data_IF_192744785479
#
_entry.id   IF_192744785479
#
_cell.length_a   1.000
_cell.length_b   1.000
_cell.length_c   1.000
_cell.angle_alpha   90.00
_cell.angle_beta   90.00
_cell.angle_gamma   90.00
#
_symmetry.space_group_name_H-M   'P 1'
#
loop_
_entity.id
_entity.type
_entity.pdbx_description
1 polymer ?
#
# COMPACT_ATOMS: atom_id res chain seq x y z
N UNK A 1 -0.99 -29.47 -23.58
CA UNK A 1 -1.64 -29.50 -22.06
C UNK A 1 -0.62 -28.44 -21.27
N UNK A 2 -1.22 -27.04 -21.10
CA UNK A 2 -0.84 -26.74 -20.59
C UNK A 2 -1.34 -26.71 -18.67
N UNK A 3 -0.12 -26.69 -18.00
CA UNK A 3 -0.10 -27.21 -16.41
C UNK A 3 -0.31 -26.10 -15.51
N UNK A 4 -1.36 -26.18 -14.58
CA UNK A 4 -2.27 -24.89 -13.81
C UNK A 4 -0.97 -23.92 -13.12
N UNK A 5 -1.25 -22.65 -13.70
CA UNK A 5 0.02 -21.52 -13.07
C UNK A 5 -0.76 -21.82 -11.30
N UNK A 6 -0.49 -22.16 -10.51
CA UNK A 6 -0.31 -21.68 -9.25
C UNK A 6 0.62 -20.93 -8.95
N UNK A 7 0.71 -19.73 -9.38
CA UNK A 7 1.58 -18.68 -9.10
C UNK A 7 1.40 -17.91 -8.23
N UNK A 8 1.34 -17.78 -7.21
CA UNK A 8 1.52 -16.64 -6.01
C UNK A 8 0.54 -15.20 -6.70
N UNK A 9 -0.66 -14.70 -6.16
CA UNK A 9 -1.42 -14.10 -6.77
C UNK A 9 -0.70 -13.25 -7.15
N UNK A 10 -0.20 -12.42 -8.12
CA UNK A 10 0.38 -11.10 -8.52
C UNK A 10 -0.96 -9.93 -8.66
N UNK A 11 -1.03 -9.54 -6.94
CA UNK A 11 -2.07 -8.28 -7.24
C UNK A 11 -1.73 -7.05 -7.61
N UNK A 12 -2.32 -6.51 -8.88
CA UNK A 12 -1.80 -5.22 -9.55
C UNK A 12 -1.97 -4.19 -8.68
N UNK A 13 -1.40 -2.69 -8.42
CA UNK A 13 -1.43 -2.17 -7.29
C UNK A 13 -2.26 -1.14 -7.51
N UNK A 14 -3.23 -0.93 -8.18
CA UNK A 14 -4.72 -0.67 -8.11
C UNK A 14 -5.42 -1.64 -7.05
N UNK A 15 -5.53 -2.95 -7.26
CA UNK A 15 -6.03 -3.93 -6.23
C UNK A 15 -4.95 -3.75 -4.60
N UNK A 16 -4.41 -3.91 -5.00
CA UNK A 16 -3.70 -3.50 -3.62
C UNK A 16 -4.12 -2.38 -2.69
N UNK A 17 -3.94 -0.85 -3.35
CA UNK A 17 -4.32 0.19 -2.88
C UNK A 17 -6.22 -0.25 -2.40
N UNK A 18 -6.99 -0.79 -3.43
CA UNK A 18 -8.43 -0.88 -3.39
C UNK A 18 -8.56 -2.21 -1.79
N UNK A 19 -8.12 -2.94 -1.86
CA UNK A 19 -7.91 -3.79 -0.89
C UNK A 19 -7.55 -3.35 0.61
N UNK A 20 -6.18 -1.91 0.65
CA UNK A 20 -5.78 -1.43 1.78
C UNK A 20 -6.89 -0.25 2.55
N UNK A 21 -7.96 0.32 1.38
CA UNK A 21 -8.80 1.04 1.69
C UNK A 21 -10.22 0.24 2.19
N UNK A 22 -10.29 -0.91 1.75
CA UNK A 22 -11.67 -1.90 2.45
C UNK A 22 -11.13 -2.37 3.48
N UNK A 23 -10.06 -2.39 3.76
CA UNK A 23 -9.89 -2.90 5.45
C UNK A 23 -9.58 -1.76 5.98
N UNK A 24 -9.02 -0.40 6.20
CA UNK A 24 -9.04 0.69 6.58
C UNK A 24 -10.48 1.07 7.09
N UNK A 25 -11.12 0.89 5.99
CA UNK A 25 -13.07 1.46 6.21
C UNK A 25 -12.98 0.43 7.41
N UNK A 26 -12.99 -1.12 7.21
CA UNK A 26 -13.30 -2.17 8.54
C UNK A 26 -12.43 -2.17 9.25
N UNK A 27 -11.08 -1.56 9.53
CA UNK A 27 -10.75 -1.17 10.83
C UNK A 27 -11.53 0.64 11.74
N UNK A 28 -11.95 0.99 11.11
CA UNK A 28 -12.68 2.55 11.57
C UNK A 28 -14.43 1.67 12.18
N UNK A 29 -14.68 0.83 11.39
CA UNK A 29 -16.43 0.49 11.63
C UNK A 29 -16.12 -0.62 12.92
N UNK A 30 -15.18 -1.26 12.82
CA UNK A 30 -14.76 -2.38 14.18
C UNK A 30 -13.90 -2.12 15.40
N UNK A 31 -13.59 -1.46 15.62
CA UNK A 31 -12.99 -0.38 16.63
C UNK A 31 -13.19 -1.37 17.85
N UNK A 32 -12.36 -1.60 18.63
CA UNK A 32 -12.75 -2.31 20.09
C UNK A 32 -13.72 -3.72 20.27
N UNK A 33 -13.60 -4.26 18.61
CA UNK A 33 -14.32 -5.68 18.84
C UNK A 33 -13.11 -6.56 18.37
N UNK A 34 -13.26 -7.92 18.78
CA UNK A 34 -12.50 -9.03 18.42
C UNK A 34 -12.52 -8.93 16.34
N UNK A 35 -13.28 -8.29 15.68
CA UNK A 35 -13.25 -7.92 14.37
C UNK A 35 -12.31 -7.15 13.77
N UNK A 36 -11.83 -5.88 14.67
CA UNK A 36 -10.93 -5.33 14.65
C UNK A 36 -9.88 -5.55 13.66
N UNK A 37 -9.25 -6.94 15.48
CA UNK A 37 -7.93 -7.91 14.98
C UNK A 37 -7.50 -7.91 13.51
N UNK A 38 -8.68 -8.98 13.41
CA UNK A 38 -8.48 -9.58 11.77
C UNK A 38 -8.53 -8.41 10.43
N UNK A 39 -9.27 -6.69 10.99
CA UNK A 39 -9.07 -6.05 9.65
C UNK A 39 -7.80 -5.01 9.94
N UNK A 40 -7.16 -4.95 11.50
CA UNK A 40 -5.91 -4.97 11.22
C UNK A 40 -4.68 -5.79 10.63
N UNK A 41 -4.79 -7.12 10.65
CA UNK A 41 -4.10 -8.48 9.83
C UNK A 41 -4.34 -7.76 8.77
N UNK A 42 -5.57 -7.70 8.07
CA UNK A 42 -5.66 -7.57 6.40
C UNK A 42 -5.12 -6.20 6.29
N UNK A 43 -4.99 -5.27 6.80
CA UNK A 43 -3.78 -3.64 6.56
C UNK A 43 -2.70 -4.36 6.94
N UNK A 44 -2.09 -4.83 7.53
CA UNK A 44 -0.53 -5.52 7.86
C UNK A 44 -0.09 -5.87 6.07
N UNK A 45 -0.98 -7.05 6.05
CA UNK A 45 -0.92 -7.82 4.41
C UNK A 45 -0.88 -6.83 3.76
N UNK A 46 -1.85 -5.86 3.17
CA UNK A 46 -1.58 -5.09 1.45
C UNK A 46 -0.85 -4.14 2.16
N UNK A 47 -0.01 -3.65 3.52
CA UNK A 47 1.30 -2.81 3.60
C UNK A 47 2.52 -3.51 3.04
N UNK A 48 2.24 -4.70 3.40
CA UNK A 48 3.57 -5.47 3.25
C UNK A 48 3.68 -5.79 1.62
N UNK A 49 2.30 -6.14 0.65
CA UNK A 49 2.38 -5.95 -0.58
C UNK A 49 2.97 -4.56 -1.19
N UNK A 50 2.06 -3.88 -0.80
CA UNK A 50 2.64 -2.00 -1.30
C UNK A 50 4.44 -1.97 -0.84
N UNK A 51 5.13 -2.32 0.55
CA UNK A 51 6.58 -2.51 0.29
C UNK A 51 7.31 -3.29 -0.67
N UNK A 52 6.62 -4.42 -1.20
CA UNK A 52 7.55 -5.36 -1.67
C UNK A 52 7.05 -4.50 -3.40
N UNK A 53 5.94 -3.89 -3.75
CA UNK A 53 6.13 -2.88 -5.26
C UNK A 53 6.79 -1.91 -4.77
N UNK A 54 7.29 -0.80 -4.11
CA UNK A 54 8.18 -0.24 -3.66
C UNK A 54 9.37 -0.75 -3.30
N UNK A 55 9.77 -1.40 -2.91
CA UNK A 55 11.28 -1.91 -2.41
C UNK A 55 11.84 -3.09 -3.06
N UNK A 56 10.58 -3.83 -4.20
CA UNK A 56 10.98 -5.34 -4.34
C UNK A 56 11.22 -6.24 -3.83
N UNK A 57 11.19 -7.48 -4.18
CA UNK A 57 10.70 -8.31 -3.46
C UNK A 57 12.39 -9.12 -3.39
N UNK A 58 12.74 -10.23 -2.70
CA UNK A 58 14.06 -11.47 -3.57
C UNK A 58 14.07 -11.78 -4.39
N UNK A 59 13.02 -11.67 -5.67
CA UNK A 59 12.82 -12.23 -6.61
C UNK A 59 12.81 -11.32 -7.40
N UNK A 60 12.02 -10.13 -7.41
CA UNK A 60 11.38 -9.16 -7.99
C UNK A 60 11.93 -7.45 -8.10
N UNK A 61 13.03 -6.97 -8.77
CA UNK A 61 13.27 -5.85 -9.03
C UNK A 61 11.92 -5.04 -8.80
N UNK A 62 12.50 -3.62 -8.44
CA UNK A 62 11.06 -2.70 -8.07
C UNK A 62 10.66 -2.08 -9.48
N UNK A 63 9.86 -2.68 -9.93
CA UNK A 63 9.10 -1.90 -11.38
C UNK A 63 8.68 -0.46 -11.20
N UNK A 64 9.73 0.34 -11.96
CA UNK A 64 9.18 1.81 -11.86
C UNK A 64 7.71 2.37 -11.75
N UNK A 65 7.16 1.67 -13.25
CA UNK A 65 5.91 1.82 -13.31
C UNK A 65 4.89 1.47 -12.48
N UNK A 66 4.92 0.14 -12.04
CA UNK A 66 4.20 -0.77 -10.96
C UNK A 66 3.98 0.22 -9.43
N UNK A 67 5.20 1.57 -9.15
CA UNK A 67 5.16 2.25 -8.33
C UNK A 67 4.55 3.50 -8.65
N UNK A 68 4.73 4.23 -9.60
CA UNK A 68 4.24 5.33 -9.73
C UNK A 68 2.58 4.90 -10.41
N UNK A 69 2.19 3.56 -10.54
CA UNK A 69 0.52 3.11 -10.49
C UNK A 69 0.31 3.28 -8.89
N UNK A 70 1.31 2.74 -7.82
CA UNK A 70 0.76 2.50 -6.98
C UNK A 70 0.76 3.84 -6.27
N UNK A 71 1.63 5.13 -6.65
CA UNK A 71 1.18 6.09 -5.78
C UNK A 71 0.21 7.49 -6.43
N UNK A 72 -0.20 6.67 -7.66
CA UNK A 72 -1.32 7.58 -8.61
C UNK A 72 -2.31 6.85 -7.76
N UNK A 73 -2.69 5.59 -7.85
CA UNK A 73 -3.83 4.69 -7.09
C UNK A 73 -4.35 5.02 -5.22
N UNK A 74 -3.19 5.65 -4.70
CA UNK A 74 -3.24 5.63 -3.49
C UNK A 74 -3.69 7.00 -3.37
N UNK A 75 -3.17 8.10 -3.85
CA UNK A 75 -3.69 9.33 -4.13
C UNK A 75 -5.49 9.94 -4.68
N UNK A 76 -5.81 9.27 -5.73
CA UNK A 76 -6.98 9.18 -6.06
C UNK A 76 -7.64 8.16 -5.32
N UNK A 77 -7.71 7.14 -4.79
CA UNK A 77 -8.36 6.49 -3.31
C UNK A 77 -8.70 7.18 -2.20
N UNK A 78 -7.75 8.68 -1.69
CA UNK A 78 -7.59 8.90 -0.59
C UNK A 78 -7.03 7.80 0.75
N UNK A 79 -5.64 7.35 0.13
CA UNK A 79 -5.59 5.91 0.82
C UNK A 79 -4.55 6.73 2.29
N UNK A 80 -3.61 7.69 2.12
CA UNK A 80 -2.52 8.26 2.72
C UNK A 80 -3.44 8.35 3.90
N UNK A 81 -4.16 9.65 3.40
CA UNK A 81 -5.16 10.63 4.77
C UNK A 81 -5.52 9.39 5.62
N UNK A 82 -6.39 8.03 5.10
CA UNK A 82 -6.41 6.98 6.34
C UNK A 82 -5.82 6.47 6.91
N UNK A 83 -4.37 6.09 6.13
CA UNK A 83 -3.79 5.63 7.13
C UNK A 83 -2.82 6.50 8.13
N UNK A 84 -3.04 7.71 7.93
CA UNK A 84 -2.73 8.73 8.67
C UNK A 84 -3.84 8.56 9.92
N UNK A 85 -4.89 8.73 9.75
CA UNK A 85 -5.85 9.06 10.61
C UNK A 85 -6.35 7.63 11.55
N UNK A 86 -5.87 6.57 10.89
CA UNK A 86 -6.08 5.16 11.29
C UNK A 86 -5.08 4.69 12.10
N UNK A 87 -3.64 5.49 12.14
CA UNK A 87 -2.39 5.33 12.50
C UNK A 87 -2.45 4.53 14.27
N UNK A 88 -2.85 5.34 15.11
CA UNK A 88 -2.83 5.03 16.57
C UNK A 88 -3.50 3.82 16.54
N UNK A 89 -4.41 3.29 15.62
CA UNK A 89 -5.14 1.65 15.75
C UNK A 89 -4.07 0.62 15.34
N UNK A 90 -2.79 1.07 13.89
CA UNK A 90 -2.05 -0.08 13.86
C UNK A 90 -1.31 -0.36 14.82
N UNK A 91 -0.66 -1.55 14.80
CA UNK A 91 0.50 -2.02 15.59
C UNK A 91 1.73 -1.31 15.06
N UNK A 92 2.86 -1.74 16.09
CA UNK A 92 4.32 -0.57 15.73
C UNK A 92 4.83 -1.29 14.40
N UNK A 93 4.85 -2.39 13.71
CA UNK A 93 5.41 -2.32 12.98
C UNK A 93 4.73 -2.12 11.23
N UNK A 94 3.11 -1.88 11.68
CA UNK A 94 2.64 -1.38 10.33
C UNK A 94 3.16 -0.06 10.00
N UNK A 95 2.74 1.04 11.74
CA UNK A 95 3.20 1.96 11.83
C UNK A 95 4.85 2.46 11.15
N UNK A 96 5.42 1.79 11.38
CA UNK A 96 7.09 1.93 10.73
C UNK A 96 6.47 1.88 9.00
N UNK A 97 6.03 0.31 8.25
CA UNK A 97 5.71 0.31 7.26
C UNK A 97 4.96 1.51 6.35
N UNK A 98 3.59 1.97 7.36
CA UNK A 98 2.91 3.59 6.75
C UNK A 98 4.22 4.89 6.34
N UNK A 99 5.14 4.94 7.13
CA UNK A 99 6.68 5.67 7.31
C UNK A 99 7.06 5.54 6.34
N UNK A 100 7.12 4.20 6.10
CA UNK A 100 7.99 3.85 4.83
C UNK A 100 7.35 4.39 3.75
N UNK A 101 6.16 3.67 3.49
CA UNK A 101 5.58 4.10 2.15
C UNK A 101 5.56 5.54 2.03
N UNK A 102 4.60 6.29 2.78
CA UNK A 102 4.40 7.52 2.92
C UNK A 102 5.72 8.44 2.50
N UNK A 103 6.91 7.87 3.02
CA UNK A 103 7.86 8.70 2.44
C UNK A 103 8.61 8.46 1.45
N UNK A 104 8.17 7.19 1.02
CA UNK A 104 8.55 6.89 -0.31
C UNK A 104 7.58 7.70 -1.67
N UNK A 105 6.36 7.52 -1.65
CA UNK A 105 5.53 8.04 -2.28
C UNK A 105 5.63 9.41 -2.25
N UNK A 106 5.55 9.93 -1.20
CA UNK A 106 5.92 12.01 -1.22
C UNK A 106 7.00 12.36 -1.85
N UNK A 107 8.36 11.53 -2.18
CA UNK A 107 9.39 11.79 -2.64
C UNK A 107 9.13 11.27 -4.28
N UNK A 108 8.58 10.71 -4.41
CA UNK A 108 8.43 10.89 -5.84
C UNK A 108 7.38 11.34 -6.74
N UNK A 109 6.41 11.78 -5.49
CA UNK A 109 5.65 13.08 -6.70
C UNK A 109 6.29 14.57 -6.40
N UNK A 110 7.15 14.64 -5.49
CA UNK A 110 8.14 16.04 -5.40
C UNK A 110 8.57 16.21 -6.86
N UNK A 111 9.44 14.59 -6.86
CA UNK A 111 10.19 14.62 -7.84
C UNK A 111 9.31 15.19 -9.59
N UNK A 112 8.38 14.51 -9.43
CA UNK A 112 7.18 14.21 -10.68
C UNK A 112 6.64 16.03 -10.73
N UNK A 113 6.49 16.64 -9.40
CA UNK A 113 6.24 18.21 -9.71
C UNK A 113 7.03 19.10 -9.51
N UNK A 114 8.34 18.84 -9.03
CA UNK A 114 9.67 19.62 -9.54
C UNK A 114 10.25 19.77 -10.89
N UNK A 115 9.63 18.28 -11.79
CA UNK A 115 10.89 18.85 -13.11
C UNK A 115 9.53 19.06 -14.30
N UNK A 116 8.57 19.90 -14.22
CA UNK A 116 7.61 20.44 -15.22
C UNK A 116 8.76 21.78 -15.75
N UNK A 117 9.91 22.43 -15.59
CA UNK A 117 10.84 22.80 -16.08
C UNK A 117 12.15 22.57 -16.29
N UNK A 118 12.64 21.07 -16.63
CA UNK A 118 13.52 21.43 -16.89
C UNK A 118 13.59 20.44 -18.53
N UNK A 119 13.90 21.91 -19.29
CA UNK A 119 13.75 22.51 -20.55
C UNK A 119 15.41 21.30 -21.10
#
# INVERSE_FOLDING_TARGET
>A
MPLPIFGKSHKSPADVVKNLKEALVAVEKTQGLKKGDKAVEDVNKWLQMAKDIIYGSETQDPHSEQVAQLAQETCNANVLPMLIKNLAKLDFESKKDVAQIFNNLLRRQLELVVTPWST
#
